data_IF_580280240354
#
_entry.id   IF_580280240354
#
_cell.length_a   1.000
_cell.length_b   1.000
_cell.length_c   1.000
_cell.angle_alpha   90.00
_cell.angle_beta   90.00
_cell.angle_gamma   90.00
#
_symmetry.space_group_name_H-M   'P 1'
#
loop_
_entity.id
_entity.type
_entity.pdbx_description
1 polymer ?
#
# COMPACT_ATOMS: atom_id res chain seq x y z
N UNK A 1 -2.35 11.86 18.27
CA UNK A 1 -3.18 10.60 17.20
C UNK A 1 -2.25 10.11 16.21
N UNK A 2 -1.80 9.04 16.31
CA UNK A 2 -1.16 8.05 15.42
C UNK A 2 -1.89 7.91 14.19
N UNK A 3 -0.98 8.54 12.57
CA UNK A 3 -1.61 8.39 12.07
C UNK A 3 -1.09 7.07 11.46
N UNK A 4 -2.42 6.14 11.51
CA UNK A 4 -1.99 4.82 10.34
C UNK A 4 -2.49 5.02 8.81
N UNK A 5 -1.53 4.85 8.36
CA UNK A 5 -1.13 4.54 7.19
C UNK A 5 -0.80 2.94 6.24
N UNK A 6 -1.73 3.05 5.24
CA UNK A 6 -1.67 0.99 4.64
C UNK A 6 -0.73 1.83 3.43
N UNK A 7 0.31 0.74 3.83
CA UNK A 7 1.78 0.67 2.68
C UNK A 7 1.52 -0.94 2.24
N UNK A 8 2.14 -1.14 1.06
CA UNK A 8 2.00 -2.83 0.46
C UNK A 8 3.78 -2.82 0.11
N UNK A 9 4.15 -3.87 0.86
CA UNK A 9 5.20 -4.26 1.06
C UNK A 9 5.43 -5.10 0.12
N UNK A 10 6.92 -6.03 -0.42
CA UNK A 10 6.87 -6.40 -1.40
C UNK A 10 8.46 -7.33 -0.99
N UNK A 11 8.17 -8.77 -0.64
CA UNK A 11 9.52 -9.30 -0.35
C UNK A 11 9.74 -10.53 -1.62
N UNK A 12 10.59 -10.06 -2.00
CA UNK A 12 11.43 -10.54 -3.77
C UNK A 12 12.19 -11.92 -3.16
N UNK A 13 12.10 -12.21 -1.99
CA UNK A 13 12.98 -13.95 -2.03
C UNK A 13 14.27 -13.19 -2.12
N UNK A 14 15.04 -14.21 -1.54
CA UNK A 14 16.89 -14.23 -1.70
C UNK A 14 17.68 -13.37 -1.20
N UNK A 15 18.20 -12.55 -0.96
CA UNK A 15 19.30 -11.34 -0.67
C UNK A 15 18.93 -9.95 -0.91
N UNK A 16 17.43 -9.75 -1.69
CA UNK A 16 16.90 -9.09 -2.16
C UNK A 16 16.74 -8.26 -0.89
N UNK A 17 16.96 -6.77 -0.23
CA UNK A 17 15.77 -5.77 0.66
C UNK A 17 14.79 -6.15 0.00
N UNK A 18 13.89 -6.02 1.57
CA UNK A 18 12.28 -5.04 1.55
C UNK A 18 12.14 -3.93 0.70
N UNK A 19 11.35 -4.02 -0.42
CA UNK A 19 11.16 -2.85 -1.36
C UNK A 19 9.41 -2.32 -0.66
N UNK A 20 9.32 -1.07 -0.60
CA UNK A 20 7.56 -0.46 -0.68
C UNK A 20 7.55 -0.28 -1.69
N UNK A 21 6.24 -0.20 -2.47
CA UNK A 21 5.70 -0.36 -3.40
C UNK A 21 5.30 1.69 -3.32
N UNK A 22 5.78 2.60 -4.04
CA UNK A 22 5.57 3.95 -5.00
C UNK A 22 4.22 3.74 -5.64
N UNK A 23 3.62 4.66 -5.34
CA UNK A 23 2.40 4.75 -6.31
C UNK A 23 3.17 6.29 -7.34
N UNK A 24 3.30 5.95 -8.62
CA UNK A 24 3.71 6.90 -9.74
C UNK A 24 3.08 7.25 -10.73
N UNK A 25 1.66 7.47 -10.37
CA UNK A 25 0.75 8.00 -10.76
C UNK A 25 0.41 9.26 -12.01
N UNK A 26 -0.26 9.45 -13.14
CA UNK A 26 0.29 10.44 -14.25
C UNK A 26 -1.30 10.40 -13.90
N UNK A 27 -2.42 9.77 -13.30
CA UNK A 27 -3.63 10.21 -13.29
C UNK A 27 -4.24 10.81 -12.23
N UNK A 28 -5.78 11.53 -12.25
CA UNK A 28 -5.94 12.11 -10.68
C UNK A 28 -6.59 11.03 -9.93
N UNK A 29 -5.60 11.28 -8.48
CA UNK A 29 -6.51 10.24 -7.22
C UNK A 29 -7.58 10.94 -6.70
N UNK A 30 -8.74 10.14 -6.88
CA UNK A 30 -10.48 10.06 -6.37
C UNK A 30 -9.69 10.67 -5.03
N UNK A 31 -10.36 11.83 -4.35
CA UNK A 31 -9.88 12.46 -3.01
C UNK A 31 -10.96 12.23 -2.58
N UNK A 32 -11.16 12.35 -0.82
CA UNK A 32 -12.42 12.60 -0.11
C UNK A 32 -12.07 13.48 1.26
N UNK A 33 -12.94 13.89 1.51
CA UNK A 33 -12.64 14.78 3.10
C UNK A 33 -13.63 14.02 4.35
N UNK A 34 -13.84 12.73 4.23
CA UNK A 34 -14.81 11.48 4.60
C UNK A 34 -13.58 11.10 5.71
N UNK A 35 -13.06 10.96 6.25
CA UNK A 35 -11.69 10.09 7.07
C UNK A 35 -12.40 8.58 7.29
N UNK A 36 -13.33 8.12 7.28
CA UNK A 36 -13.65 6.47 7.32
C UNK A 36 -14.06 6.47 5.97
N UNK A 37 -14.29 6.90 5.08
CA UNK A 37 -14.12 6.44 3.77
C UNK A 37 -12.77 7.00 2.86
N UNK A 38 -12.04 7.46 3.35
CA UNK A 38 -10.68 7.70 3.10
C UNK A 38 -9.83 6.54 3.53
N UNK A 39 -10.13 5.78 4.58
CA UNK A 39 -9.23 4.63 5.17
C UNK A 39 -9.62 3.49 4.64
N UNK A 40 -10.88 3.29 3.76
CA UNK A 40 -11.74 2.11 3.29
C UNK A 40 -10.87 2.07 1.89
N UNK A 41 -11.06 3.29 1.01
CA UNK A 41 -10.56 3.91 0.27
C UNK A 41 -8.67 3.38 -0.44
N UNK A 42 -7.80 3.91 0.50
CA UNK A 42 -6.70 3.62 0.58
C UNK A 42 -6.33 2.07 1.10
N UNK A 43 -7.16 1.27 2.10
CA UNK A 43 -7.58 -0.43 1.85
C UNK A 43 -7.71 -0.65 0.85
N UNK A 44 -8.70 -0.81 -0.07
CA UNK A 44 -9.22 -1.21 -0.71
C UNK A 44 -8.01 -0.70 -2.17
N UNK A 45 -7.43 0.19 -2.95
CA UNK A 45 -6.06 0.48 -3.32
C UNK A 45 -5.19 -0.47 -3.13
N UNK A 46 -5.02 -0.23 -1.72
CA UNK A 46 -3.40 -1.25 -1.49
C UNK A 46 -3.46 -2.85 -1.63
N UNK A 47 -4.85 -3.16 -1.52
CA UNK A 47 -5.08 -4.84 -1.78
C UNK A 47 -5.24 -4.91 -3.63
N UNK A 48 -5.81 -4.28 -4.34
CA UNK A 48 -5.70 -4.19 -5.51
C UNK A 48 -4.40 -4.34 -5.92
N UNK A 49 -3.45 -3.56 -5.43
CA UNK A 49 -1.88 -3.48 -5.80
C UNK A 49 -1.51 -4.39 -5.49
N UNK A 50 -1.61 -4.97 -4.34
CA UNK A 50 -1.21 -6.88 -3.69
C UNK A 50 -1.36 -7.52 -5.07
N UNK A 51 -2.74 -7.73 -4.93
CA UNK A 51 -2.89 -8.44 -6.37
C UNK A 51 -2.12 -8.39 -7.46
N UNK A 52 -2.45 -6.90 -7.99
CA UNK A 52 -1.65 -7.00 -9.10
C UNK A 52 -0.10 -7.27 -9.39
N UNK A 53 0.70 -7.81 -8.01
CA UNK A 53 2.46 -7.72 -7.69
C UNK A 53 2.27 -8.94 -7.39
N UNK A 54 0.63 -9.80 -7.42
CA UNK A 54 1.17 -11.07 -6.70
C UNK A 54 1.70 -12.32 -8.01
N UNK A 55 3.03 -12.57 -7.83
CA UNK A 55 3.57 -13.18 -9.27
C UNK A 55 4.37 -14.22 -8.16
N UNK A 56 4.73 -15.40 -8.83
CA UNK A 56 5.47 -16.79 -8.40
C UNK A 56 6.29 -16.64 -7.89
N UNK A 57 7.41 -15.07 -7.99
CA UNK A 57 8.85 -14.74 -7.62
C UNK A 57 8.83 -13.97 -6.32
N UNK A 58 7.85 -13.51 -6.25
CA UNK A 58 7.43 -12.05 -4.45
C UNK A 58 5.78 -12.65 -4.05
N UNK A 59 6.18 -12.12 -2.81
CA UNK A 59 5.27 -12.64 -1.55
C UNK A 59 4.68 -10.86 -1.53
N UNK A 60 3.73 -10.55 -1.83
CA UNK A 60 3.22 -8.91 -1.16
C UNK A 60 2.19 -9.62 -0.09
N UNK A 61 2.45 -8.25 1.09
CA UNK A 61 1.14 -8.03 1.52
C UNK A 61 1.21 -6.84 2.29
N UNK A 62 -0.12 -6.84 2.91
CA UNK A 62 -0.50 -5.40 3.01
C UNK A 62 -0.36 -5.20 4.52
N UNK A 63 0.49 -4.13 5.10
CA UNK A 63 0.65 -3.91 6.60
C UNK A 63 0.55 -2.29 6.65
N UNK A 64 0.20 -2.33 8.06
CA UNK A 64 -0.64 -1.00 8.79
C UNK A 64 0.90 -0.47 9.61
N UNK A 65 1.01 0.67 8.86
CA UNK A 65 2.24 1.35 9.31
C UNK A 65 1.73 2.40 9.79
N UNK A 66 2.18 2.79 11.29
CA UNK A 66 1.86 3.84 12.01
C UNK A 66 3.29 4.91 12.00
N UNK A 67 2.61 6.34 11.39
CA UNK A 67 2.93 6.94 11.06
C UNK A 67 2.84 8.68 11.96
N UNK A 68 4.08 8.58 12.52
CA UNK A 68 4.63 10.08 13.55
C UNK A 68 4.10 11.17 12.27
N UNK A 69 3.39 12.20 12.48
CA UNK A 69 3.60 13.40 11.94
C UNK A 69 4.58 14.20 12.56
#
# INVERSE_FOLDING_TARGET
MKNTKFVVQVNRGGTRAIEYVARIDRTPVHTTLKRNLAMLMGKLTAEDVVKSLENSRCTTELVPVQVRQ
#
